data_IF_689023507770
#
_entry.id   IF_689023507770
#
_cell.length_a   1.000
_cell.length_b   1.000
_cell.length_c   1.000
_cell.angle_alpha   90.00
_cell.angle_beta   90.00
_cell.angle_gamma   90.00
#
_symmetry.space_group_name_H-M   'P 1'
#
loop_
_entity.id
_entity.type
_entity.pdbx_description
1 polymer ?
#
# COMPACT_ATOMS: atom_id res chain seq x y z
N UNK A 1 22.26 20.23 -0.23
CA UNK A 1 22.69 18.69 -1.40
C UNK A 1 22.42 17.64 -1.77
N UNK A 2 21.21 17.08 -0.24
CA UNK A 2 20.42 16.08 -0.06
C UNK A 2 19.38 16.37 -0.67
N UNK A 3 18.59 17.34 -1.19
CA UNK A 3 17.13 17.49 -1.84
C UNK A 3 17.78 17.51 -3.10
N UNK A 4 18.79 17.68 -3.80
CA UNK A 4 18.80 17.74 -5.17
C UNK A 4 19.45 16.26 -5.64
N UNK A 5 19.82 14.89 -4.51
CA UNK A 5 19.96 13.67 -4.72
C UNK A 5 18.59 13.05 -4.92
N UNK A 6 17.62 13.08 -4.26
CA UNK A 6 16.01 12.75 -4.41
C UNK A 6 15.90 13.54 -5.73
N UNK A 7 15.21 14.49 -6.48
CA UNK A 7 14.66 14.53 -7.43
C UNK A 7 15.45 14.16 -8.40
N UNK A 8 16.67 14.09 -8.43
CA UNK A 8 17.28 13.39 -9.56
C UNK A 8 16.84 11.30 -9.35
N UNK A 9 16.96 10.85 -8.29
CA UNK A 9 15.95 9.38 -8.21
C UNK A 9 14.65 9.02 -8.73
N UNK A 10 13.85 10.65 -8.54
CA UNK A 10 12.09 10.98 -8.71
C UNK A 10 11.87 11.07 -10.00
N UNK A 11 12.79 12.11 -10.49
CA UNK A 11 12.85 12.81 -12.40
C UNK A 11 13.21 11.72 -13.17
N UNK A 12 13.92 10.30 -12.67
CA UNK A 12 13.81 9.05 -13.61
C UNK A 12 12.60 8.47 -13.54
N UNK A 13 11.48 8.21 -12.61
CA UNK A 13 10.10 7.22 -12.73
C UNK A 13 8.99 8.20 -12.70
N UNK A 14 9.29 9.54 -13.00
CA UNK A 14 8.07 10.43 -13.50
C UNK A 14 7.61 10.02 -14.55
N UNK A 15 8.57 9.37 -15.86
CA UNK A 15 7.87 9.10 -16.68
C UNK A 15 7.06 8.08 -17.40
N UNK A 16 6.55 7.16 -16.36
CA UNK A 16 6.19 6.31 -16.12
C UNK A 16 4.26 6.01 -15.56
N UNK A 17 4.39 7.44 -15.36
CA UNK A 17 2.49 7.37 -14.44
C UNK A 17 1.92 8.24 -15.89
N UNK A 18 1.16 7.02 -16.20
CA UNK A 18 -0.64 7.31 -16.68
C UNK A 18 -1.10 5.78 -16.25
N UNK A 19 -2.60 6.01 -15.93
CA UNK A 19 -3.05 6.99 -15.80
C UNK A 19 -3.94 7.47 -14.52
N UNK A 20 -3.61 8.41 -14.06
CA UNK A 20 -3.87 9.60 -13.45
C UNK A 20 -5.73 9.38 -12.51
N UNK A 21 -5.93 8.21 -12.48
CA UNK A 21 -7.51 8.16 -12.73
C UNK A 21 -7.59 6.63 -12.33
N UNK A 22 -8.66 5.95 -11.23
CA UNK A 22 -8.74 4.93 -10.52
C UNK A 22 -9.98 4.09 -11.89
N UNK A 23 -9.35 3.01 -12.13
CA UNK A 23 -9.93 2.11 -13.14
C UNK A 23 -11.45 2.59 -13.19
N UNK A 24 -12.19 2.69 -13.64
CA UNK A 24 -13.70 2.96 -13.41
C UNK A 24 -14.41 1.88 -12.91
N UNK A 25 -14.03 0.89 -13.01
CA UNK A 25 -14.62 -0.57 -12.69
C UNK A 25 -14.57 -0.31 -10.79
N UNK A 26 -13.85 0.41 -10.31
CA UNK A 26 -13.80 0.40 -8.60
C UNK A 26 -14.73 1.42 -8.25
N UNK A 27 -15.49 2.09 -8.86
CA UNK A 27 -16.44 3.93 -8.76
C UNK A 27 -17.86 3.03 -9.13
N UNK A 28 -18.58 2.43 -9.08
CA UNK A 28 -20.06 1.80 -8.85
C UNK A 28 -19.87 1.24 -7.57
N UNK A 29 -20.37 1.07 -6.45
CA UNK A 29 -21.65 0.31 -5.90
C UNK A 29 -20.91 -0.47 -4.87
N UNK A 30 -19.37 -0.60 -5.31
CA UNK A 30 -18.59 -1.12 -3.99
C UNK A 30 -17.86 -0.78 -3.32
N UNK A 31 -17.16 -0.84 -1.84
CA UNK A 31 -15.99 -0.92 -1.22
C UNK A 31 -14.96 -1.10 -1.75
N UNK A 32 -14.35 -0.01 -1.74
CA UNK A 32 -13.01 -0.09 -2.46
C UNK A 32 -11.65 -0.69 -1.58
N UNK A 33 -11.39 -1.83 -2.07
CA UNK A 33 -10.21 -2.63 -1.43
C UNK A 33 -9.33 -2.49 -1.81
N UNK A 34 -7.96 -1.96 -1.12
CA UNK A 34 -6.53 -1.62 -1.45
C UNK A 34 -5.28 -2.53 -0.89
N UNK A 35 -4.73 -3.03 -1.48
CA UNK A 35 -3.18 -3.79 -0.11
C UNK A 35 -2.33 -2.38 -0.55
N UNK A 36 -1.42 -2.19 0.69
CA UNK A 36 -0.40 -1.55 0.43
C UNK A 36 1.02 -2.58 1.25
N UNK A 37 1.88 -2.65 0.65
CA UNK A 37 2.95 -2.89 0.58
C UNK A 37 4.20 -2.44 0.64
N UNK A 38 5.34 -2.16 1.93
CA UNK A 38 6.55 -1.70 2.01
C UNK A 38 7.71 -2.19 1.64
N UNK A 39 8.42 -1.29 0.51
CA UNK A 39 9.63 -2.32 0.04
C UNK A 39 10.98 -1.29 0.50
N UNK A 40 11.72 -2.19 1.02
CA UNK A 40 13.05 -1.44 1.11
C UNK A 40 13.69 -0.94 -0.04
N UNK A 41 13.84 -0.42 -0.44
CA UNK A 41 15.06 -0.31 -1.68
C UNK A 41 16.57 -0.50 -1.15
N UNK A 42 17.17 -1.39 -1.83
CA UNK A 42 18.91 -1.36 -1.51
C UNK A 42 19.69 -0.34 -2.29
N UNK A 43 20.85 -0.39 -1.92
CA UNK A 43 22.13 0.23 -3.05
C UNK A 43 21.67 1.75 -2.74
N UNK A 44 22.10 2.71 -4.19
CA UNK A 44 22.03 3.93 -3.97
C UNK A 44 21.13 4.96 -3.69
N UNK A 45 19.89 3.92 -4.00
CA UNK A 45 18.67 4.71 -3.92
C UNK A 45 18.08 4.58 -2.51
N UNK A 46 18.26 4.50 -0.94
CA UNK A 46 17.84 4.87 -0.08
C UNK A 46 16.31 4.58 0.20
N UNK A 47 15.69 4.24 1.19
CA UNK A 47 13.95 4.74 1.27
C UNK A 47 12.92 3.21 1.11
N UNK A 48 11.89 3.31 1.02
CA UNK A 48 10.74 2.56 1.00
C UNK A 48 10.25 3.15 0.06
N UNK A 49 9.65 1.65 -0.76
CA UNK A 49 8.90 1.86 -2.26
C UNK A 49 7.39 1.53 -1.40
N UNK A 50 6.44 2.23 -1.74
CA UNK A 50 4.84 1.86 -1.43
C UNK A 50 4.30 1.01 -2.66
N UNK A 51 3.78 -0.02 -2.89
CA UNK A 51 3.32 -0.45 -3.58
C UNK A 51 1.89 -0.44 -3.50
N UNK A 52 1.16 -0.41 -4.44
CA UNK A 52 -0.77 -0.45 -4.12
C UNK A 52 -1.43 -1.51 -5.18
N UNK A 53 -1.87 -2.41 -4.50
CA UNK A 53 -2.47 -3.13 -5.24
C UNK A 53 -3.97 -3.14 -5.05
N UNK A 54 -4.69 -2.80 -6.19
CA UNK A 54 -6.66 -3.03 -6.33
C UNK A 54 -7.13 -4.63 -6.29
N UNK A 55 -8.06 -4.75 -5.85
CA UNK A 55 -8.73 -5.82 -5.55
C UNK A 55 -10.20 -5.49 -6.69
N UNK A 56 -10.61 -6.08 -7.68
CA UNK A 56 -12.05 -5.99 -8.40
C UNK A 56 -12.96 -6.59 -7.63
N UNK A 57 -14.13 -6.67 -8.15
CA UNK A 57 -15.70 -7.40 -7.81
C UNK A 57 -15.29 -9.10 -8.15
N UNK A 58 -14.67 -9.63 -9.18
CA UNK A 58 -13.97 -10.57 -9.33
C UNK A 58 -13.20 -11.42 -8.90
N UNK A 59 -12.80 -10.83 -7.42
CA UNK A 59 -11.59 -10.87 -6.96
C UNK A 59 -10.43 -11.09 -7.52
N UNK A 60 -10.05 -10.67 -8.81
CA UNK A 60 -8.64 -10.16 -9.60
C UNK A 60 -7.82 -9.09 -8.51
N UNK A 61 -6.59 -9.61 -8.46
CA UNK A 61 -5.47 -8.33 -8.11
C UNK A 61 -4.51 -8.01 -9.37
N UNK A 62 -4.33 -7.07 -9.26
CA UNK A 62 -3.82 -5.62 -10.24
C UNK A 62 -3.42 -4.67 -9.76
N UNK A 63 -2.02 -4.00 -9.80
CA UNK A 63 -0.84 -2.96 -9.95
C UNK A 63 -1.83 -2.18 -9.59
N UNK A 64 -1.88 -1.23 -8.78
CA UNK A 64 -2.57 0.30 -9.32
C UNK A 64 -1.57 1.51 -9.10
N UNK A 65 -0.38 1.59 -8.52
CA UNK A 65 0.18 2.74 -8.29
C UNK A 65 1.32 2.35 -7.23
N UNK A 66 2.64 2.91 -7.73
CA UNK A 66 3.77 3.26 -6.91
C UNK A 66 4.73 4.10 -6.43
N UNK A 67 4.30 4.56 -5.15
CA UNK A 67 4.78 5.37 -4.65
C UNK A 67 5.72 5.63 -3.65
N UNK A 68 6.62 7.16 -3.56
CA UNK A 68 7.68 7.14 -2.37
C UNK A 68 6.39 7.43 -1.09
N UNK A 69 5.87 7.77 -1.06
CA UNK A 69 5.05 8.86 0.16
C UNK A 69 3.53 8.13 -0.22
N UNK A 70 2.57 8.23 0.99
CA UNK A 70 1.44 7.97 1.26
C UNK A 70 0.36 9.36 0.63
N UNK A 71 0.94 10.23 0.90
CA UNK A 71 0.52 11.65 0.69
C UNK A 71 0.23 12.00 -0.99
N UNK A 72 1.30 11.38 -2.14
CA UNK A 72 1.25 11.19 -3.44
C UNK A 72 0.59 10.48 -3.31
N UNK A 73 0.34 9.41 -2.97
CA UNK A 73 -0.70 8.53 -3.41
C UNK A 73 -2.33 8.78 -2.86
N UNK A 74 -2.49 9.41 -2.43
CA UNK A 74 -4.17 10.09 -1.66
C UNK A 74 -3.87 11.09 -2.51
N UNK A 75 -3.19 12.11 -3.18
CA UNK A 75 -3.65 12.98 -3.87
C UNK A 75 -3.74 12.34 -5.26
N UNK A 76 -3.06 11.73 -5.76
CA UNK A 76 -2.82 11.19 -7.46
C UNK A 76 -4.17 10.41 -7.22
N UNK A 77 -4.79 9.63 -6.41
CA UNK A 77 -5.87 8.50 -6.36
C UNK A 77 -6.98 9.54 -5.61
N UNK A 78 -7.21 10.42 -5.53
CA UNK A 78 -8.81 11.58 -5.26
C UNK A 78 -8.99 10.60 -3.95
N UNK A 79 -8.13 10.48 -3.04
CA UNK A 79 -8.88 8.86 -2.37
C UNK A 79 -9.79 9.84 -1.23
N UNK A 80 -10.08 10.84 -0.61
CA UNK A 80 -10.89 11.54 0.08
C UNK A 80 -11.24 11.33 1.06
N UNK A 81 -9.63 11.49 1.93
CA UNK A 81 -9.22 10.72 3.32
C UNK A 81 -9.63 9.62 3.37
N UNK A 82 -9.87 8.68 2.70
CA UNK A 82 -10.30 7.20 2.89
C UNK A 82 -11.94 6.68 3.17
N UNK A 83 -12.37 7.36 2.52
CA UNK A 83 -13.82 7.62 2.73
C UNK A 83 -14.61 6.44 1.56
N UNK A 84 -15.26 5.21 2.38
CA UNK A 84 -15.58 3.91 1.24
C UNK A 84 -14.21 3.05 0.85
N UNK A 85 -13.50 3.82 1.64
CA UNK A 85 -11.92 2.59 1.22
C UNK A 85 -11.12 1.90 2.45
N UNK A 86 -10.70 0.48 2.42
CA UNK A 86 -10.60 -0.61 2.69
C UNK A 86 -8.98 -0.75 2.60
N UNK A 87 -7.92 -0.35 3.61
CA UNK A 87 -6.55 -0.80 3.15
C UNK A 87 -6.19 -2.20 3.83
N UNK A 88 -5.83 -2.80 2.94
CA UNK A 88 -5.31 -4.43 3.94
C UNK A 88 -3.53 -3.97 3.46
N UNK A 89 -3.21 -3.54 4.78
CA UNK A 89 -1.45 -3.69 5.21
C UNK A 89 -0.51 -4.65 5.83
N UNK A 90 0.12 -5.06 5.72
CA UNK A 90 1.39 -5.13 6.94
C UNK A 90 1.81 -4.48 8.04
N UNK A 91 1.34 -5.22 9.68
CA UNK A 91 1.39 -4.51 10.88
C UNK A 91 2.66 -3.70 10.92
N UNK A 92 3.36 -2.55 10.04
CA UNK A 92 4.33 -1.51 10.52
C UNK A 92 4.05 -0.81 11.36
N UNK A 93 4.35 -0.35 12.31
CA UNK A 93 3.70 1.29 13.30
C UNK A 93 4.01 1.74 12.39
N UNK A 94 5.12 2.27 11.67
CA UNK A 94 5.36 3.65 10.68
C UNK A 94 3.91 3.90 9.84
N UNK A 95 3.72 2.63 9.17
CA UNK A 95 2.50 2.71 8.24
C UNK A 95 1.46 2.95 8.81
N UNK A 96 1.38 2.47 9.97
CA UNK A 96 -0.07 2.47 10.49
C UNK A 96 -0.15 4.20 10.99
N UNK A 97 0.74 4.78 11.63
CA UNK A 97 0.45 6.15 12.12
C UNK A 97 0.47 6.99 10.69
N UNK A 98 0.79 6.38 9.83
CA UNK A 98 1.30 7.38 8.93
C UNK A 98 -0.29 7.26 7.67
N UNK A 99 -1.38 6.07 8.02
CA UNK A 99 -2.27 5.91 7.29
C UNK A 99 -3.49 6.90 8.07
N UNK A 100 -3.46 7.08 9.48
CA UNK A 100 -4.13 7.69 10.47
C UNK A 100 -4.02 8.95 9.73
N UNK A 101 -3.04 9.78 9.80
CA UNK A 101 -2.93 10.78 9.40
C UNK A 101 -3.09 11.22 8.09
N UNK A 102 -2.89 10.65 6.71
CA UNK A 102 -3.23 10.76 5.65
C UNK A 102 -4.63 10.07 5.22
N UNK A 103 -5.10 9.23 5.79
CA UNK A 103 -6.03 8.48 5.13
C UNK A 103 -7.28 8.32 6.75
N UNK A 104 -7.60 9.47 7.58
CA UNK A 104 -8.46 8.92 8.53
C UNK A 104 -9.97 8.47 8.69
N UNK A 105 -10.37 8.06 7.09
CA UNK A 105 -11.86 7.59 7.36
C UNK A 105 -11.18 5.98 6.74
N UNK A 106 -10.58 6.15 6.61
CA UNK A 106 -9.91 4.26 5.70
C UNK A 106 -10.39 3.46 6.91
N UNK A 107 -10.79 2.02 6.38
CA UNK A 107 -11.28 0.70 7.24
C UNK A 107 -9.58 0.10 7.25
N UNK A 108 -9.15 -0.11 8.04
CA UNK A 108 -7.90 -0.76 8.35
C UNK A 108 -8.12 -2.24 8.56
N UNK A 109 -7.75 -3.60 7.71
CA UNK A 109 -7.14 -4.71 7.97
C UNK A 109 -5.79 -4.93 8.00
N UNK A 110 -5.19 -6.00 8.85
CA UNK A 110 -4.23 -6.51 8.67
C UNK A 110 -4.21 -7.78 7.70
N UNK A 111 -2.86 -7.99 6.70
CA UNK A 111 -2.60 -8.57 6.27
C UNK A 111 -3.02 -10.27 7.02
N UNK A 112 -3.95 -11.38 6.44
CA UNK A 112 -3.41 -11.96 6.78
C UNK A 112 -2.87 -13.48 6.91
N UNK A 113 -1.93 -13.38 5.66
CA UNK A 113 -0.89 -13.76 5.20
C UNK A 113 0.06 -13.18 6.23
N UNK A 114 0.22 -12.06 6.68
CA UNK A 114 1.34 -11.81 7.25
C UNK A 114 1.39 -12.44 8.91
N UNK A 115 0.06 -11.84 8.97
CA UNK A 115 -0.38 -12.21 10.67
C UNK A 115 -0.37 -13.72 10.64
N UNK A 116 -0.61 -14.51 9.83
CA UNK A 116 -0.35 -16.23 10.21
C UNK A 116 1.31 -16.34 9.85
N UNK A 117 1.94 -15.54 9.31
CA UNK A 117 3.40 -15.58 9.15
C UNK A 117 4.01 -15.32 10.44
N UNK A 118 4.04 -14.32 11.09
CA UNK A 118 4.16 -13.66 12.37
C UNK A 118 3.55 -14.83 13.37
N UNK A 119 2.31 -15.56 13.14
CA UNK A 119 1.67 -16.63 14.47
C UNK A 119 2.81 -17.71 14.30
N UNK A 120 3.13 -18.20 12.75
CA UNK A 120 3.96 -19.45 12.96
C UNK A 120 5.52 -19.07 13.25
N UNK A 121 6.00 -17.34 13.07
CA UNK A 121 7.30 -17.50 13.98
C UNK A 121 7.24 -17.38 15.53
N UNK A 122 6.40 -17.57 16.23
CA UNK A 122 5.95 -17.33 17.52
C UNK A 122 5.83 -19.01 18.15
N UNK A 123 4.76 -19.57 17.67
CA UNK A 123 4.61 -20.84 17.27
C UNK A 123 4.61 -22.13 16.28
N UNK A 124 6.04 -23.06 16.75
CA UNK A 124 5.90 -23.62 15.74
C UNK A 124 6.13 -24.56 16.08
N UNK A 125 4.80 -25.79 17.53
CA UNK A 125 4.76 -26.37 18.16
C UNK A 125 4.23 -27.38 17.02
N UNK A 126 4.26 -28.41 16.72
CA UNK A 126 3.13 -29.66 16.20
C UNK A 126 2.07 -29.27 15.94
N UNK A 127 1.36 -28.98 17.26
CA UNK A 127 0.00 -28.57 17.59
C UNK A 127 -0.66 -27.62 16.35
N UNK A 128 0.71 -26.99 16.13
CA UNK A 128 -0.13 -25.62 15.18
C UNK A 128 0.72 -25.94 13.93
N UNK A 129 1.07 -26.71 13.52
CA UNK A 129 1.19 -27.34 12.22
C UNK A 129 0.11 -27.07 10.92
N UNK A 130 -1.23 -27.22 11.23
CA UNK A 130 -2.29 -27.48 10.70
C UNK A 130 -3.49 -26.43 10.85
N UNK A 131 -3.12 -25.35 11.36
CA UNK A 131 -4.07 -24.14 11.85
C UNK A 131 -3.41 -23.51 10.22
#
# INVERSE_FOLDING_TARGET
>A
MIVHYYTRCCDTIHEVLHPRTFPPSLKFGCRIVIGLDESFLKGQCKGELLTVIGRDANNHVYPIAWAWFLELLHDDMELQGGLNLCVIFYQHKGLLEAIKVVLPHVEHRKCARHAYANFRKVFSGIEFKNI
#
